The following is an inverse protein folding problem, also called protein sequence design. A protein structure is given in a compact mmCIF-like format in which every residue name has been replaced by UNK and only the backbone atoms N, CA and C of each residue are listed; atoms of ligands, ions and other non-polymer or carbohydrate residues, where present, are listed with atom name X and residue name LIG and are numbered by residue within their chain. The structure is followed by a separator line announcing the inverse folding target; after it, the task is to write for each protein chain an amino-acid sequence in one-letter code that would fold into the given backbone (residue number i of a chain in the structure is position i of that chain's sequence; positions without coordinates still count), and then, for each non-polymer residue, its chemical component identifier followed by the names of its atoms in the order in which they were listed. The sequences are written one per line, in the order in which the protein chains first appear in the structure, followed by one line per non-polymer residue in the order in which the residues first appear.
data_IF_212939590452
#
_entry.id   IF_212939590452
#
_cell.length_a   1.000
_cell.length_b   1.000
_cell.length_c   1.000
_cell.angle_alpha   90.00
_cell.angle_beta   90.00
_cell.angle_gamma   90.00
#
_symmetry.space_group_name_H-M   'P 1'
#
loop_
_entity.id
_entity.type
_entity.pdbx_description
1 polymer ?
#
# COMPACT_ATOMS: atom_id res chain seq x y z
N UNK A 1 -1.17 23.79 24.90
CA UNK A 1 -1.59 23.35 23.75
C UNK A 1 -2.68 22.26 24.74
N UNK A 2 -3.78 22.24 23.87
CA UNK A 2 -4.96 21.51 24.08
C UNK A 2 -4.76 19.79 23.72
N UNK A 3 -5.39 19.17 24.57
CA UNK A 3 -4.67 17.58 24.51
C UNK A 3 -5.51 16.76 23.20
N UNK A 4 -6.12 17.05 22.84
CA UNK A 4 -6.77 16.69 21.32
C UNK A 4 -5.03 17.16 20.15
N UNK A 5 -5.16 18.24 20.08
CA UNK A 5 -4.04 18.77 19.51
C UNK A 5 -2.42 18.06 19.56
N UNK A 6 -2.22 17.79 21.00
CA UNK A 6 -1.04 17.14 21.47
C UNK A 6 -0.79 15.58 20.68
N UNK A 7 -2.66 14.94 20.74
CA UNK A 7 -2.18 13.24 20.54
C UNK A 7 -2.14 13.66 18.87
N UNK A 8 -2.73 14.67 17.94
CA UNK A 8 -3.03 14.42 16.87
C UNK A 8 -1.76 15.27 16.39
N UNK A 9 -0.64 15.87 17.05
CA UNK A 9 0.71 16.39 16.46
C UNK A 9 1.68 15.10 16.43
N UNK A 10 1.12 14.18 17.93
CA UNK A 10 2.27 12.94 18.00
C UNK A 10 1.89 12.18 16.76
N UNK A 11 0.43 11.80 16.48
CA UNK A 11 0.33 10.98 15.13
C UNK A 11 0.93 11.28 14.00
N UNK A 12 0.68 12.81 13.97
CA UNK A 12 1.53 13.73 12.63
C UNK A 12 2.83 13.18 12.49
N UNK A 13 3.83 12.86 13.57
CA UNK A 13 4.98 12.95 13.59
C UNK A 13 5.34 11.43 13.38
N UNK A 14 4.48 10.60 14.39
CA UNK A 14 5.00 9.12 14.46
C UNK A 14 4.51 8.16 13.40
N UNK A 15 2.79 8.83 12.70
CA UNK A 15 2.49 7.92 11.96
C UNK A 15 1.90 6.71 12.22
N UNK A 16 2.33 6.12 13.09
CA UNK A 16 1.86 4.58 13.54
C UNK A 16 2.62 5.25 15.33
N UNK A 17 1.53 4.69 16.30
CA UNK A 17 2.04 4.63 17.53
C UNK A 17 1.28 3.43 18.41
N UNK A 18 2.21 3.36 19.38
CA UNK A 18 1.53 2.52 20.69
C UNK A 18 0.67 3.08 21.78
N UNK A 19 -0.50 2.49 22.23
CA UNK A 19 -1.56 3.40 22.75
C UNK A 19 -0.57 3.76 24.12
N UNK A 20 0.53 3.07 24.63
CA UNK A 20 1.42 3.52 25.95
C UNK A 20 2.20 4.83 25.67
N UNK A 21 2.71 4.68 24.63
CA UNK A 21 3.38 5.01 24.10
C UNK A 21 3.01 7.44 24.17
N UNK A 22 1.59 7.18 23.51
CA UNK A 22 1.10 8.09 23.70
C UNK A 22 0.61 8.79 25.17
N UNK A 23 -0.03 7.78 25.73
CA UNK A 23 -0.35 7.60 27.32
C UNK A 23 0.14 8.04 28.09
N UNK A 24 1.87 7.96 27.88
CA UNK A 24 2.63 8.43 28.11
C UNK A 24 3.03 10.14 28.69
N UNK A 25 2.76 10.17 26.79
CA UNK A 25 2.82 11.93 26.78
C UNK A 25 1.44 13.15 27.15
N UNK A 26 0.63 12.09 27.42
CA UNK A 26 -1.13 12.96 27.87
C UNK A 26 -1.30 12.76 29.28
N UNK A 27 -0.27 12.20 30.59
CA UNK A 27 -1.11 11.48 31.61
C UNK A 27 -2.14 12.07 32.66
N UNK A 28 -2.68 13.62 31.77
CA UNK A 28 -3.42 13.55 32.70
C UNK A 28 -5.18 13.39 32.46
N UNK A 29 -5.35 12.19 31.22
CA UNK A 29 -6.23 11.70 31.21
C UNK A 29 -6.30 10.58 31.24
N UNK A 30 -7.69 10.28 31.48
CA UNK A 30 -8.00 8.53 31.43
C UNK A 30 -7.71 7.63 30.40
N UNK A 31 -7.43 6.21 30.42
CA UNK A 31 -7.73 5.42 29.01
C UNK A 31 -8.77 5.89 27.83
N UNK A 32 -9.80 5.84 28.76
CA UNK A 32 -11.19 5.58 27.87
C UNK A 32 -10.60 7.45 26.93
N UNK A 33 -10.98 8.53 27.63
CA UNK A 33 -10.50 9.68 27.23
C UNK A 33 -9.83 9.81 26.09
N UNK A 34 -8.51 9.14 26.08
CA UNK A 34 -7.48 8.73 25.28
C UNK A 34 -8.14 8.21 23.92
N UNK A 35 -8.77 6.97 24.24
CA UNK A 35 -9.15 6.33 23.15
C UNK A 35 -10.44 7.26 22.17
N UNK A 36 -11.52 8.02 22.72
CA UNK A 36 -11.88 9.08 21.86
C UNK A 36 -11.29 9.90 21.34
N UNK A 37 -9.94 10.61 22.19
CA UNK A 37 -8.72 11.57 21.19
C UNK A 37 -8.53 11.01 19.87
N UNK A 38 -7.70 9.43 20.13
CA UNK A 38 -7.46 8.67 19.27
C UNK A 38 -8.39 8.31 17.74
N UNK A 39 -9.35 7.89 18.22
CA UNK A 39 -10.47 7.34 17.17
C UNK A 39 -10.95 8.92 16.02
N UNK A 40 -10.64 10.33 16.71
CA UNK A 40 -11.04 11.17 16.30
C UNK A 40 -9.78 10.99 14.74
N UNK A 41 -8.65 10.69 14.89
CA UNK A 41 -7.53 11.19 14.16
C UNK A 41 -6.72 9.97 13.69
N UNK A 42 -6.92 8.85 14.15
CA UNK A 42 -6.50 7.03 13.94
C UNK A 42 -7.32 6.02 13.99
N UNK A 43 -6.93 4.70 13.55
CA UNK A 43 -7.29 3.76 13.51
C UNK A 43 -6.54 2.68 14.26
N UNK A 44 -6.73 1.65 14.71
CA UNK A 44 -6.49 0.75 15.38
C UNK A 44 -5.99 -0.26 14.39
N UNK A 45 -4.97 -1.06 14.14
CA UNK A 45 -4.11 -2.03 13.26
C UNK A 45 -3.72 -3.38 14.17
N UNK A 46 -3.90 -3.91 14.16
CA UNK A 46 -3.46 -4.94 15.04
C UNK A 46 -2.82 -4.64 16.46
N UNK A 47 -3.74 -4.00 17.17
CA UNK A 47 -2.85 -3.29 18.23
C UNK A 47 -2.51 -1.92 18.31
N UNK A 48 -2.07 -1.08 17.14
CA UNK A 48 -1.21 0.25 17.29
C UNK A 48 -1.95 0.84 16.46
N UNK A 49 -2.23 2.45 17.21
CA UNK A 49 -2.54 3.45 16.13
C UNK A 49 -2.58 4.12 14.89
N UNK A 50 -2.57 4.13 14.14
CA UNK A 50 -2.45 4.68 12.94
C UNK A 50 -3.08 6.02 12.34
N UNK A 51 -2.27 6.99 12.33
CA UNK A 51 -3.12 8.19 11.52
C UNK A 51 -3.99 7.52 10.68
N UNK A 52 -5.13 8.39 10.49
CA UNK A 52 -6.10 8.04 9.04
C UNK A 52 -6.01 8.94 8.03
N UNK A 53 -6.29 8.29 7.02
CA UNK A 53 -5.60 8.38 5.80
C UNK A 53 -5.75 9.62 5.50
N UNK A 54 -7.25 10.39 5.43
CA UNK A 54 -8.26 11.61 5.16
C UNK A 54 -6.49 12.62 5.87
N UNK A 55 -6.71 12.41 6.81
CA UNK A 55 -5.25 13.77 7.63
C UNK A 55 -4.07 13.93 7.00
N UNK A 56 -3.79 12.55 6.45
CA UNK A 56 -2.40 12.43 5.95
C UNK A 56 -2.49 12.78 4.19
N UNK A 57 -3.60 12.88 3.49
CA UNK A 57 -4.04 13.27 2.17
C UNK A 57 -5.07 14.09 2.15
N UNK A 58 -5.38 15.27 2.69
CA UNK A 58 -5.93 16.28 3.13
C UNK A 58 -5.97 17.32 2.42
N UNK A 59 -4.87 17.92 1.82
CA UNK A 59 -3.81 18.47 1.47
C UNK A 59 -2.71 18.14 0.40
N UNK A 60 -3.06 17.43 -0.37
CA UNK A 60 -1.65 16.79 -1.38
C UNK A 60 -0.71 18.00 -1.79
N UNK A 61 -1.28 19.43 -1.79
CA UNK A 61 -0.83 20.50 -2.36
C UNK A 61 0.73 20.79 -1.81
N UNK A 62 0.61 20.13 -0.77
CA UNK A 62 1.89 21.05 0.25
C UNK A 62 3.22 19.92 0.84
N UNK A 63 2.92 18.59 0.77
CA UNK A 63 4.32 18.35 1.87
C UNK A 63 5.08 17.63 0.94
N UNK A 64 4.89 16.81 -0.23
CA UNK A 64 5.20 14.92 -0.19
C UNK A 64 5.18 15.03 -2.38
N UNK A 65 4.90 15.87 -3.12
CA UNK A 65 4.78 15.83 -4.58
C UNK A 65 6.50 16.29 -4.73
N UNK A 66 7.27 15.00 -5.21
CA UNK A 66 8.26 15.52 -5.87
C UNK A 66 7.83 15.99 -7.48
N UNK A 67 6.76 15.83 -7.56
CA UNK A 67 6.22 16.23 -8.75
C UNK A 67 5.24 17.55 -8.34
N UNK A 68 6.03 18.75 -9.07
CA UNK A 68 5.27 19.99 -9.15
C UNK A 68 3.96 19.67 -9.22
N UNK A 69 2.60 19.66 -9.01
CA UNK A 69 1.49 19.75 -9.59
C UNK A 69 0.42 19.05 -8.46
N UNK A 70 -0.65 20.03 -8.26
CA UNK A 70 -2.18 19.76 -7.74
C UNK A 70 -1.94 17.96 -7.63
N UNK A 71 -1.90 17.31 -6.84
CA UNK A 71 -2.92 16.28 -6.41
C UNK A 71 -4.45 16.09 -6.91
N UNK A 72 -4.69 16.00 -7.91
CA UNK A 72 -6.31 15.94 -8.11
C UNK A 72 -7.17 15.70 -7.25
N UNK A 73 -8.31 15.81 -6.84
CA UNK A 73 -8.73 15.78 -5.88
C UNK A 73 -9.32 13.49 -6.05
N UNK A 74 -8.94 13.18 -7.29
CA UNK A 74 -9.22 12.06 -7.30
C UNK A 74 -8.07 11.00 -7.53
N UNK A 75 -6.97 11.97 -7.60
CA UNK A 75 -5.64 10.99 -7.19
C UNK A 75 -5.40 10.93 -5.56
N UNK A 76 -5.74 11.56 -4.97
CA UNK A 76 -5.76 11.78 -3.39
C UNK A 76 -6.85 10.91 -2.65
N UNK A 77 -7.92 10.36 -3.36
CA UNK A 77 -8.93 9.68 -3.13
C UNK A 77 -8.55 8.39 -3.51
N UNK A 78 -7.89 8.31 -4.44
CA UNK A 78 -7.21 6.96 -4.90
C UNK A 78 -6.05 6.41 -4.03
N UNK A 79 -5.60 7.45 -3.39
CA UNK A 79 -4.19 7.32 -2.26
C UNK A 79 -5.03 7.13 -0.82
N UNK A 80 -5.73 7.89 -0.36
CA UNK A 80 -6.73 6.96 0.24
C UNK A 80 -7.16 5.85 0.65
N UNK A 81 -7.78 5.20 -0.14
CA UNK A 81 -8.16 3.70 -0.55
C UNK A 81 -7.49 3.13 -0.66
N UNK A 82 -5.89 3.65 -1.64
CA UNK A 82 -4.76 2.56 -1.62
C UNK A 82 -4.33 1.91 0.09
N UNK A 83 -4.29 3.42 0.38
CA UNK A 83 -3.31 3.17 2.16
C UNK A 83 -4.47 2.00 2.38
N UNK A 84 -5.49 2.57 2.58
CA UNK A 84 -6.51 1.56 3.81
C UNK A 84 -7.02 0.46 3.16
N UNK A 85 -6.68 0.33 2.28
CA UNK A 85 -6.87 -1.25 1.38
C UNK A 85 -5.57 -2.01 2.27
N UNK A 86 -4.52 -1.54 2.37
CA UNK A 86 -3.01 -1.90 2.59
C UNK A 86 -3.29 -2.18 4.46
N UNK A 87 -4.00 -1.12 5.40
CA UNK A 87 -3.88 -1.25 6.19
C UNK A 87 -5.00 -2.23 6.74
N UNK A 88 -6.55 -2.67 5.94
CA UNK A 88 -7.78 -3.52 6.46
C UNK A 88 -6.41 -4.93 5.81
N UNK A 89 -5.49 -5.36 4.77
CA UNK A 89 -4.82 -6.52 4.83
C UNK A 89 -4.01 -6.60 6.18
N UNK A 90 -3.18 -5.63 6.31
CA UNK A 90 -2.14 -5.95 7.55
C UNK A 90 -3.45 -6.01 8.69
N UNK A 91 -4.22 -5.71 9.00
CA UNK A 91 -5.06 -5.68 10.46
C UNK A 91 -5.67 -7.57 10.32
N UNK A 92 -6.15 -7.64 9.15
CA UNK A 92 -6.45 -9.18 8.92
C UNK A 92 -5.35 -9.92 8.94
N UNK A 93 -3.62 -9.63 9.20
CA UNK A 93 -2.82 -10.27 8.80
C UNK A 93 -2.68 -10.98 7.57
N UNK A 94 -2.82 -10.46 6.46
CA UNK A 94 -2.43 -10.65 5.30
C UNK A 94 -1.26 -10.02 4.93
N UNK A 95 -0.44 -10.52 3.90
CA UNK A 95 0.88 -9.50 3.41
C UNK A 95 0.04 -8.75 2.51
N UNK A 96 1.28 -7.49 2.68
CA UNK A 96 0.87 -6.46 1.20
C UNK A 96 2.13 -6.11 0.72
N UNK A 97 2.10 -6.17 -0.54
CA UNK A 97 2.86 -5.61 -1.86
C UNK A 97 2.72 -4.10 -2.68
N UNK A 98 3.77 -4.02 -3.10
CA UNK A 98 3.52 -2.49 -3.95
C UNK A 98 2.87 -3.11 -4.98
N UNK A 99 2.97 -4.29 -5.77
CA UNK A 99 2.62 -4.84 -6.86
C UNK A 99 0.74 -4.49 -6.83
N UNK A 100 0.48 -5.47 -5.62
CA UNK A 100 -0.95 -5.38 -4.92
C UNK A 100 -1.71 -3.82 -5.40
N UNK A 101 -1.29 -2.82 -4.60
CA UNK A 101 -1.67 -1.56 -5.15
C UNK A 101 -1.64 -0.85 -6.22
N UNK A 102 -0.56 -1.32 -7.12
CA UNK A 102 -0.49 -0.59 -8.49
C UNK A 102 -1.41 -1.41 -9.39
N UNK A 103 -1.66 -2.47 -9.13
CA UNK A 103 -2.99 -3.18 -9.95
C UNK A 103 -4.23 -3.11 -9.73
N UNK A 104 -4.11 -2.73 -8.24
CA UNK A 104 -5.82 -2.54 -7.68
C UNK A 104 -6.14 -0.83 -8.08
N UNK A 105 -5.44 0.42 -7.93
CA UNK A 105 -5.52 1.25 -8.05
C UNK A 105 -4.58 2.52 -9.30
N UNK A 106 -3.98 1.34 -9.72
CA UNK A 106 -3.45 1.81 -11.16
C UNK A 106 -2.54 3.03 -10.95
N UNK A 107 -1.97 3.08 -10.00
CA UNK A 107 -1.03 4.25 -9.38
C UNK A 107 0.60 3.16 -10.00
N UNK A 108 1.65 4.29 -9.96
CA UNK A 108 2.98 3.87 -10.26
C UNK A 108 3.68 2.97 -9.27
N UNK A 109 4.77 2.17 -8.95
CA UNK A 109 5.03 1.81 -8.12
C UNK A 109 6.03 2.97 -6.87
N UNK A 110 6.51 4.10 -7.35
CA UNK A 110 6.97 5.05 -6.59
C UNK A 110 5.23 5.19 -5.25
N UNK A 111 4.51 5.87 -6.13
CA UNK A 111 3.33 6.32 -5.09
C UNK A 111 2.81 5.29 -4.42
N UNK A 112 3.06 3.84 -4.61
CA UNK A 112 2.75 2.78 -4.19
C UNK A 112 3.84 2.67 -3.33
N UNK A 113 4.74 2.46 -2.83
CA UNK A 113 5.85 2.52 -2.19
C UNK A 113 5.49 3.67 -0.77
N UNK A 114 5.69 5.17 -1.40
CA UNK A 114 5.42 6.07 -0.80
C UNK A 114 3.57 5.96 0.32
N UNK A 115 2.81 5.31 -0.36
CA UNK A 115 2.02 4.96 0.50
C UNK A 115 2.16 4.30 1.45
N UNK A 116 3.10 3.35 1.53
CA UNK A 116 3.16 1.68 2.25
C UNK A 116 4.23 2.00 3.12
N UNK A 117 5.44 3.65 2.72
CA UNK A 117 6.03 3.90 3.93
C UNK A 117 5.43 4.69 5.05
N UNK A 118 3.98 5.34 4.89
CA UNK A 118 3.75 6.09 5.36
C UNK A 118 3.25 5.50 6.54
N UNK A 119 3.08 4.05 7.19
CA UNK A 119 3.37 3.39 8.14
C UNK A 119 3.69 1.79 7.88
N UNK A 120 4.67 1.53 7.16
CA UNK A 120 4.84 0.38 7.13
C UNK A 120 6.58 0.66 6.61
N UNK A 121 6.91 -0.90 6.90
CA UNK A 121 8.20 -0.77 6.73
C UNK A 121 8.60 -2.27 5.59
N UNK A 122 9.40 -2.58 4.66
CA UNK A 122 9.45 -3.55 4.21
C UNK A 122 9.81 -4.48 4.67
N UNK A 123 9.34 -5.97 4.11
CA UNK A 123 10.20 -7.31 5.02
C UNK A 123 10.09 -7.82 3.59
N UNK A 124 10.65 -9.35 3.73
CA UNK A 124 11.27 -10.21 3.29
C UNK A 124 10.26 -10.19 1.96
N UNK A 125 8.81 -11.11 2.29
CA UNK A 125 7.73 -10.69 0.92
C UNK A 125 7.29 -9.93 1.36
N UNK A 126 6.78 -9.22 2.31
CA UNK A 126 5.46 -8.62 2.68
C UNK A 126 5.96 -6.96 3.25
N UNK A 127 4.98 -6.07 3.02
CA UNK A 127 5.05 -4.90 4.13
C UNK A 127 4.82 -5.37 5.30
N UNK A 128 5.45 -4.80 6.21
CA UNK A 128 4.74 -4.96 8.13
C UNK A 128 4.86 -3.83 8.61
N UNK A 129 4.03 -3.90 9.51
CA UNK A 129 4.08 -2.44 10.06
C UNK A 129 5.29 -2.10 10.36
N UNK A 130 5.37 -0.88 10.63
CA UNK A 130 6.77 -0.02 11.13
C UNK A 130 7.10 -0.37 12.93
N UNK A 131 5.92 -0.80 13.39
CA UNK A 131 5.57 -0.70 14.95
C UNK A 131 5.47 -2.30 15.49
N UNK A 132 5.96 -2.84 16.43
CA UNK A 132 5.42 -4.05 16.33
C UNK A 132 4.24 -4.15 16.71
N UNK A 133 3.10 -5.05 16.22
CA UNK A 133 2.10 -5.48 16.63
C UNK A 133 1.64 -5.75 18.34
N UNK A 134 0.46 -5.36 18.56
CA UNK A 134 0.01 -5.34 19.68
C UNK A 134 -1.12 -6.14 20.11
N UNK A 135 -0.86 -7.60 20.62
CA UNK A 135 -1.98 -8.84 20.73
C UNK A 135 -2.23 -8.91 21.79
N UNK A 136 -1.68 -8.58 23.14
CA UNK A 136 -1.92 -7.81 24.35
C UNK A 136 -3.20 -7.00 24.22
N UNK A 137 -2.96 -5.65 23.59
CA UNK A 137 -4.09 -4.59 23.93
C UNK A 137 -5.26 -5.39 23.25
N UNK A 138 -5.40 -6.09 22.08
CA UNK A 138 -6.28 -6.84 21.48
C UNK A 138 -7.71 -7.93 22.50
N UNK A 139 -6.26 -8.23 23.38
CA UNK A 139 -7.12 -9.37 24.04
C UNK A 139 -7.90 -9.10 25.91
N UNK A 140 -7.21 -7.56 25.97
CA UNK A 140 -7.73 -7.38 26.59
C UNK A 140 -9.20 -6.91 26.76
N UNK A 141 -9.76 -7.05 27.60
CA UNK A 141 -11.33 -7.40 28.77
C UNK A 141 -11.27 -5.40 28.66
N UNK A 142 -10.45 -4.72 28.98
CA UNK A 142 -10.36 -3.06 29.53
C UNK A 142 -10.72 -2.12 27.69
N UNK A 143 -10.03 -3.01 26.86
CA UNK A 143 -9.88 -2.43 25.35
C UNK A 143 -11.14 -2.83 24.65
N UNK A 144 -11.99 -4.08 25.09
CA UNK A 144 -12.89 -4.58 24.25
C UNK A 144 -13.93 -3.69 23.88
N UNK A 145 -14.27 -3.15 24.07
CA UNK A 145 -15.07 -1.80 23.12
C UNK A 145 -14.30 -1.24 22.38
N UNK A 146 -13.23 -0.60 22.43
CA UNK A 146 -12.72 0.27 21.54
C UNK A 146 -12.11 -0.79 20.13
N UNK A 147 -12.04 -2.05 20.45
CA UNK A 147 -11.94 -3.10 19.67
C UNK A 147 -12.33 -3.65 18.41
N UNK A 148 -13.78 -3.63 19.08
CA UNK A 148 -15.37 -3.73 18.64
C UNK A 148 -15.25 -2.91 17.44
N UNK A 149 -15.38 -1.41 18.01
CA UNK A 149 -15.73 -0.42 17.10
C UNK A 149 -14.79 -0.11 16.05
N UNK A 150 -13.28 -0.56 15.98
CA UNK A 150 -12.43 -0.31 15.16
C UNK A 150 -12.35 -1.64 14.18
N UNK A 151 -12.94 -2.72 14.42
CA UNK A 151 -13.17 -3.76 13.96
C UNK A 151 -13.91 -3.81 13.30
N UNK A 152 -15.16 -3.29 13.24
CA UNK A 152 -16.58 -2.58 12.69
C UNK A 152 -16.34 -1.49 11.99
N UNK A 153 -15.19 -0.31 11.95
CA UNK A 153 -14.74 0.31 10.75
C UNK A 153 -14.36 -0.63 9.46
N UNK A 154 -13.05 -1.47 9.86
CA UNK A 154 -12.52 -2.43 9.42
C UNK A 154 -13.12 -3.20 7.78
N UNK A 155 -14.19 -3.51 8.80
CA UNK A 155 -14.79 -4.37 7.89
C UNK A 155 -16.22 -3.56 6.76
N UNK A 156 -16.80 -2.54 7.31
CA UNK A 156 -17.39 -1.94 6.75
C UNK A 156 -16.27 -1.41 5.32
N UNK A 157 -15.56 -0.49 6.11
CA UNK A 157 -14.05 0.06 5.17
C UNK A 157 -13.40 -0.85 3.55
N UNK A 158 -13.45 -1.74 4.57
CA UNK A 158 -13.27 -3.45 2.97
C UNK A 158 -14.45 -3.43 2.18
N UNK A 159 -15.59 -3.71 2.48
CA UNK A 159 -16.79 -3.55 1.58
C UNK A 159 -16.61 -2.58 1.00
N UNK A 160 -16.43 -1.20 1.16
CA UNK A 160 -16.44 0.07 0.38
C UNK A 160 -15.45 -0.25 -0.80
N UNK A 161 -14.21 -0.30 -0.05
CA UNK A 161 -13.13 -0.45 -1.09
C UNK A 161 -13.09 -1.71 -2.02
N UNK A 162 -13.74 -2.87 -1.74
CA UNK A 162 -13.88 -3.95 -2.38
C UNK A 162 -14.94 -3.61 -3.87
N UNK A 163 -15.76 -2.74 -3.92
CA UNK A 163 -17.37 -2.16 -4.67
C UNK A 163 -15.84 -1.50 -5.70
N UNK A 164 -15.43 -0.30 -4.96
CA UNK A 164 -14.48 0.48 -5.94
C UNK A 164 -13.78 -0.43 -7.06
N UNK A 165 -12.98 -1.56 -6.28
CA UNK A 165 -12.07 -2.32 -7.23
C UNK A 165 -12.36 -2.61 -8.21
N UNK A 166 -13.85 -3.49 -7.37
CA UNK A 166 -14.80 -4.07 -8.65
C UNK A 166 -15.48 -2.91 -9.56
N UNK A 167 -15.58 -2.15 -9.51
CA UNK A 167 -16.22 -1.13 -10.30
C UNK A 167 -15.15 -0.47 -11.34
N UNK A 168 -14.11 -0.26 -10.48
CA UNK A 168 -12.66 0.30 -11.87
C UNK A 168 -12.46 -0.73 -12.77
N UNK A 169 -12.33 -2.10 -12.24
CA UNK A 169 -12.29 -3.21 -13.31
C UNK A 169 -12.93 -3.20 -14.07
N UNK A 170 -14.30 -3.80 -14.05
CA UNK A 170 -15.49 -3.21 -14.87
C UNK A 170 -15.51 -2.49 -15.97
N UNK A 171 -15.33 -1.50 -15.26
CA UNK A 171 -15.20 -0.45 -16.73
C UNK A 171 -14.05 -0.55 -17.93
N UNK A 172 -12.79 -1.17 -17.19
CA UNK A 172 -11.78 -1.46 -18.46
C UNK A 172 -12.13 -3.05 -19.41
N UNK A 173 -13.26 -3.12 -18.96
CA UNK A 173 -13.78 -4.26 -20.33
C UNK A 173 -12.14 -5.45 -20.03
N UNK A 174 -12.69 -6.86 -20.98
CA UNK A 174 -11.67 -7.83 -21.26
C UNK A 174 -10.45 -7.09 -22.43
N UNK A 175 -9.40 -6.96 -21.69
CA UNK A 175 -8.12 -6.94 -22.60
C UNK A 175 -8.02 -7.06 -24.20
N UNK A 176 -8.74 -6.44 -24.89
CA UNK A 176 -8.74 -7.13 -26.37
C UNK A 176 -7.18 -7.87 -26.87
N UNK A 177 -7.26 -9.25 -26.46
CA UNK A 177 -6.15 -9.97 -27.14
C UNK A 177 -6.40 -9.89 -28.49
N UNK A 178 -5.27 -9.00 -28.92
CA UNK A 178 -4.95 -8.66 -30.41
C UNK A 178 -4.23 -10.10 -31.07
N UNK A 179 -5.15 -11.41 -31.91
CA UNK A 179 -5.10 -12.50 -32.34
C UNK A 179 -3.89 -11.60 -33.26
N UNK A 180 -2.82 -11.42 -33.25
CA UNK A 180 -1.91 -11.55 -34.93
C UNK A 180 -1.99 -12.67 -35.34
N UNK A 181 -3.44 -12.20 -36.74
CA UNK A 181 -3.27 -13.29 -37.77
C UNK A 181 -2.06 -12.73 -38.70
N UNK A 182 -1.39 -13.35 -38.85
CA UNK A 182 -0.06 -14.02 -39.47
C UNK A 182 -0.73 -13.96 -40.77
N UNK A 183 -0.96 -13.50 -41.71
CA UNK A 183 -1.25 -14.20 -43.20
C UNK A 183 0.24 -14.84 -43.86
N UNK A 184 0.31 -15.93 -43.32
CA UNK A 184 1.13 -16.60 -44.63
C UNK A 184 0.92 -16.21 -45.73
N UNK A 185 2.07 -15.62 -46.60
CA UNK A 185 1.64 -15.53 -48.28
C UNK A 185 3.09 -16.30 -48.39
N UNK A 186 2.98 -17.32 -49.39
CA UNK A 186 4.16 -18.23 -49.92
C UNK A 186 4.25 -17.38 -51.08
N UNK A 187 5.82 -17.54 -51.17
CA UNK A 187 6.30 -17.15 -52.44
C UNK A 187 7.85 -18.06 -52.35
N UNK A 188 7.37 -18.71 -53.50
CA UNK A 188 8.89 -19.77 -54.04
C UNK A 188 10.50 -19.25 -54.23
N UNK A 189 11.09 -20.01 -53.91
CA UNK A 189 12.47 -20.33 -54.08
C UNK A 189 12.94 -20.03 -55.66
N UNK A 190 14.00 -19.45 -55.97
CA UNK A 190 14.86 -20.81 -56.56
C UNK A 190 16.58 -20.55 -55.55
N UNK A 191 16.65 -21.84 -56.19
CA UNK A 191 18.08 -22.66 -56.14
C UNK A 191 19.13 -21.92 -57.21
N UNK A 192 20.03 -21.25 -56.23
CA UNK A 192 21.70 -21.57 -56.99
C UNK A 192 22.92 -22.01 -55.69
N UNK A 193 23.65 -23.21 -56.49
CA UNK A 193 24.70 -23.70 -56.05
C UNK A 193 25.96 -23.44 -55.89
N UNK A 194 26.45 -23.97 -54.99
CA UNK A 194 27.97 -24.42 -54.62
C UNK A 194 29.29 -23.41 -54.69
N UNK A 195 29.95 -23.75 -53.85
CA UNK A 195 31.32 -23.78 -53.65
C UNK A 195 31.99 -23.96 -52.36
N UNK A 196 32.61 -24.87 -52.57
CA UNK A 196 33.77 -25.79 -51.33
C UNK A 196 34.78 -24.54 -51.18
N UNK A 197 35.91 -24.43 -49.94
CA UNK A 197 36.88 -24.30 -49.94
C UNK A 197 37.41 -24.66 -48.78
N UNK A 198 38.01 -25.61 -48.87
CA UNK A 198 39.04 -25.95 -47.31
C UNK A 198 39.74 -24.82 -46.85
N UNK A 199 40.31 -24.74 -46.02
CA UNK A 199 41.87 -24.99 -45.06
C UNK A 199 42.02 -24.94 -43.59
N UNK A 200 42.02 -26.45 -43.16
CA UNK A 200 43.18 -26.92 -42.29
C UNK A 200 43.99 -25.76 -40.64
N UNK A 201 43.91 -26.11 -39.93
CA UNK A 201 44.10 -25.92 -38.74
C UNK A 201 45.87 -26.28 -38.77
N UNK A 202 46.81 -25.64 -37.83
CA UNK A 202 47.02 -26.43 -36.33
C UNK A 202 47.67 -25.65 -35.43
N UNK A 203 47.20 -26.56 -34.65
CA UNK A 203 48.02 -26.17 -32.85
C UNK A 203 49.02 -25.79 -32.81
N UNK A 204 49.24 -25.28 -31.60
CA UNK A 204 50.26 -25.50 -30.18
C UNK A 204 50.37 -24.71 -29.15
N UNK A 205 49.74 -25.62 -28.06
CA UNK A 205 50.76 -25.51 -26.68
C UNK A 205 51.92 -25.18 -26.22
N UNK A 206 52.17 -24.94 -25.59
CA UNK A 206 52.81 -24.60 -24.00
C UNK A 206 53.20 -23.57 -23.89
N UNK A 207 53.22 -22.87 -22.27
CA UNK A 207 54.05 -22.37 -21.31
C UNK A 207 53.28 -21.88 -20.04
#
# INVERSE_FOLDING_TARGET
MPIDQQVKAQLFKARVVATDDIARLVPSISRNELFDYLQKCAHLVQGVWVIQSDFLYHDLTAAHSITPGKLDEHRADMWRCARDLALCLLDAGRGVTRSLLTRCFQINSRDAEEILSSFAVPGNRSWKLRITPDPLFLESPENAKVVLEERRYWTERWAEIQLRIDTTMSLQGPARSHKNSSHSSSSKSPIRARRNSHRTSPTKHPL
#
